data_IF_921574864065
#
_entry.id   IF_921574864065
#
_cell.length_a   1.000
_cell.length_b   1.000
_cell.length_c   1.000
_cell.angle_alpha   90.00
_cell.angle_beta   90.00
_cell.angle_gamma   90.00
#
_symmetry.space_group_name_H-M   'P 1'
#
loop_
_entity.id
_entity.type
_entity.pdbx_description
1 polymer ?
#
# COMPACT_ATOMS: atom_id res chain seq x y z
N UNK A 1 6.83 -8.36 21.96
CA UNK A 1 6.13 -7.87 21.35
C UNK A 1 6.55 -8.16 19.57
N UNK A 2 5.11 -8.18 18.88
CA UNK A 2 4.90 -8.70 17.72
C UNK A 2 3.80 -7.39 17.20
N UNK A 3 4.82 -6.91 15.68
CA UNK A 3 3.91 -6.21 15.48
C UNK A 3 2.49 -6.83 14.88
N UNK A 4 1.55 -6.42 15.10
CA UNK A 4 -0.17 -6.86 14.74
C UNK A 4 -1.07 -5.93 15.97
N UNK A 5 -2.44 -6.31 15.40
CA UNK A 5 -3.33 -4.98 15.73
C UNK A 5 -3.33 -5.43 17.21
N UNK A 6 -3.54 -7.21 17.31
CA UNK A 6 -3.42 -7.63 18.74
C UNK A 6 -2.18 -7.18 19.88
N UNK A 7 -0.85 -7.44 19.08
CA UNK A 7 -0.02 -6.75 19.62
C UNK A 7 -0.07 -5.66 20.13
N UNK A 8 -0.25 -4.78 19.43
CA UNK A 8 -0.55 -2.88 19.53
C UNK A 8 -1.76 -3.01 20.89
N UNK A 9 -2.35 -3.55 21.14
CA UNK A 9 -3.20 -3.63 22.78
C UNK A 9 -1.93 -3.93 23.48
N UNK A 10 -1.21 -4.15 24.04
CA UNK A 10 -0.03 -3.99 24.99
C UNK A 10 0.47 -2.40 24.20
N UNK A 11 -0.28 -1.62 24.35
CA UNK A 11 0.40 -0.38 24.22
C UNK A 11 1.53 0.49 25.03
N UNK A 12 1.37 -0.09 26.62
CA UNK A 12 2.44 0.62 27.21
C UNK A 12 3.85 -0.17 26.76
N UNK A 13 4.41 -1.58 26.28
CA UNK A 13 5.29 -1.77 26.33
C UNK A 13 6.21 -0.83 25.39
N UNK A 14 5.11 -0.58 24.06
CA UNK A 14 5.09 0.18 22.69
C UNK A 14 5.69 1.85 23.30
N UNK A 15 4.73 2.16 23.74
CA UNK A 15 4.96 3.43 24.41
C UNK A 15 6.64 3.75 25.25
N UNK A 16 6.39 2.56 26.12
CA UNK A 16 7.91 2.68 27.09
C UNK A 16 9.44 2.73 26.35
N UNK A 17 9.39 1.98 24.84
CA UNK A 17 9.77 1.94 23.52
C UNK A 17 10.17 2.97 23.04
N UNK A 18 9.01 4.24 23.20
CA UNK A 18 9.39 5.21 22.51
C UNK A 18 8.82 5.22 20.61
N UNK A 19 8.03 4.38 20.80
CA UNK A 19 7.13 4.18 19.38
C UNK A 19 5.41 4.91 19.49
N UNK A 20 5.81 5.33 18.35
CA UNK A 20 4.77 6.20 17.84
C UNK A 20 3.47 5.49 17.61
N UNK A 21 2.20 5.41 18.43
CA UNK A 21 1.24 4.26 18.06
C UNK A 21 0.30 5.79 17.37
N UNK A 22 -0.72 4.53 16.47
CA UNK A 22 -1.71 5.28 15.73
C UNK A 22 -2.69 5.83 16.79
N UNK A 23 -2.97 6.89 16.37
CA UNK A 23 -4.13 7.81 17.32
C UNK A 23 -5.71 7.87 16.92
N UNK A 24 -5.90 6.93 15.82
CA UNK A 24 -7.14 7.14 15.03
C UNK A 24 -7.90 5.33 15.40
N UNK A 25 -9.32 5.81 15.06
CA UNK A 25 -9.97 4.14 15.29
C UNK A 25 -9.41 3.32 14.23
N UNK A 26 -8.31 2.39 13.95
CA UNK A 26 -8.59 1.20 13.03
C UNK A 26 -9.42 1.05 12.46
N UNK A 27 -10.48 0.16 13.32
CA UNK A 27 -11.58 -0.65 12.40
C UNK A 27 -12.47 0.00 12.18
N UNK A 28 -12.86 1.15 12.46
CA UNK A 28 -13.44 2.63 11.77
C UNK A 28 -13.05 3.08 10.26
N UNK A 29 -11.47 3.32 10.26
CA UNK A 29 -11.17 3.88 9.17
C UNK A 29 -10.80 2.98 8.65
N UNK A 30 -10.31 1.32 8.15
CA UNK A 30 -10.22 0.07 7.72
C UNK A 30 -11.90 -0.25 7.12
N UNK A 31 -13.05 -0.26 7.70
CA UNK A 31 -14.21 -0.47 7.67
C UNK A 31 -14.47 0.50 6.20
N UNK A 32 -14.14 2.15 6.72
CA UNK A 32 -14.66 2.78 5.72
C UNK A 32 -13.77 2.79 4.51
N UNK A 33 -12.28 2.58 4.52
CA UNK A 33 -11.89 2.60 3.18
C UNK A 33 -12.25 1.25 2.54
N UNK A 34 -12.33 -0.12 2.78
CA UNK A 34 -13.14 -1.25 1.97
C UNK A 34 -14.32 -0.74 1.38
N UNK A 35 -14.95 0.17 2.23
CA UNK A 35 -16.63 0.55 1.48
C UNK A 35 -16.20 1.20 0.90
N UNK A 36 -15.62 2.38 0.96
CA UNK A 36 -15.51 3.59 0.41
C UNK A 36 -14.18 4.33 -0.56
N UNK A 37 -13.56 2.85 -1.33
CA UNK A 37 -11.90 3.60 -1.40
C UNK A 37 -11.80 4.21 -1.55
N UNK A 38 -10.88 5.50 -1.47
CA UNK A 38 -10.52 6.91 -2.00
C UNK A 38 -8.95 6.55 -2.91
N UNK A 39 -8.53 6.07 -2.20
CA UNK A 39 -7.24 5.82 -2.66
C UNK A 39 -6.19 4.36 -2.99
N UNK A 40 -6.27 4.26 -3.94
CA UNK A 40 -5.04 2.32 -4.54
C UNK A 40 -3.72 2.91 -4.51
N UNK A 41 -2.87 2.35 -4.58
CA UNK A 41 -1.18 2.72 -4.69
C UNK A 41 -0.83 1.25 -5.21
N UNK A 42 0.06 1.73 -6.76
CA UNK A 42 0.39 0.29 -7.14
C UNK A 42 2.07 0.51 -6.82
N UNK A 43 2.73 -0.52 -6.13
CA UNK A 43 4.01 -0.87 -5.35
C UNK A 43 4.14 -0.62 -4.36
N UNK A 44 4.63 -1.67 -3.32
CA UNK A 44 4.34 -1.94 -2.20
C UNK A 44 5.91 -1.63 -1.51
N UNK A 45 6.66 -1.36 -2.43
CA UNK A 45 7.59 -0.96 -1.84
C UNK A 45 8.22 -0.11 -0.81
N UNK A 46 9.63 0.67 -0.07
CA UNK A 46 9.94 1.32 1.01
C UNK A 46 9.59 2.68 0.53
N UNK A 47 9.87 3.51 -0.33
CA UNK A 47 9.48 4.89 -0.68
C UNK A 47 8.06 4.85 -0.29
N UNK A 48 6.93 3.89 -0.88
CA UNK A 48 6.00 4.08 -1.03
C UNK A 48 5.16 3.94 0.75
N UNK A 49 6.10 3.11 1.77
CA UNK A 49 5.47 2.81 3.07
C UNK A 49 6.44 3.97 3.77
N UNK A 50 7.60 4.29 3.48
CA UNK A 50 8.22 5.42 4.34
C UNK A 50 7.74 6.71 4.31
N UNK A 51 6.90 7.13 2.83
CA UNK A 51 6.51 8.56 2.57
C UNK A 51 4.88 8.41 2.52
N UNK A 52 4.49 8.19 1.39
CA UNK A 52 2.78 8.04 1.34
C UNK A 52 1.89 7.67 2.33
N UNK A 53 2.61 6.61 2.59
CA UNK A 53 1.95 5.94 3.56
C UNK A 53 1.83 6.42 5.09
N UNK A 54 3.27 6.81 5.44
CA UNK A 54 3.38 7.84 6.84
C UNK A 54 2.87 9.12 6.86
N UNK A 55 2.64 9.42 5.71
CA UNK A 55 1.76 10.80 5.48
C UNK A 55 0.44 10.79 5.94
N UNK A 56 0.35 9.64 5.35
CA UNK A 56 -1.92 9.21 5.28
C UNK A 56 -1.94 8.80 6.40
N UNK A 57 -1.07 8.23 7.55
CA UNK A 57 -0.98 8.05 8.65
C UNK A 57 -1.00 9.20 9.74
N UNK A 58 -0.41 10.23 9.05
CA UNK A 58 -0.20 11.89 9.70
C UNK A 58 -1.82 12.49 9.39
N UNK A 59 -2.29 12.30 8.67
CA UNK A 59 -3.39 12.82 8.27
C UNK A 59 -4.50 12.41 8.85
N UNK A 60 -4.60 10.90 8.87
CA UNK A 60 -5.38 10.32 9.91
C UNK A 60 -4.96 10.47 11.42
N UNK A 61 -4.01 10.40 12.14
CA UNK A 61 -4.32 10.77 13.29
C UNK A 61 -4.16 12.27 13.79
N UNK A 62 -4.15 13.32 12.52
CA UNK A 62 -4.30 14.84 13.15
C UNK A 62 -6.66 14.59 12.36
N UNK A 63 -6.80 13.34 12.18
CA UNK A 63 -8.44 13.84 11.70
C UNK A 63 -8.82 14.58 10.50
N UNK A 64 -7.21 14.92 9.36
CA UNK A 64 -7.72 15.57 8.50
C UNK A 64 -8.06 14.56 7.26
N UNK A 65 -7.84 13.21 7.45
CA UNK A 65 -8.44 12.00 6.58
C UNK A 65 -9.19 11.17 7.17
N UNK A 66 -10.13 10.30 6.63
CA UNK A 66 -11.15 9.30 7.08
C UNK A 66 -10.97 8.12 6.51
N UNK A 67 -9.98 8.07 5.98
CA UNK A 67 -9.94 6.97 4.69
C UNK A 67 -7.99 6.38 4.72
N UNK A 68 -7.54 5.08 5.05
CA UNK A 68 -6.36 4.39 4.80
C UNK A 68 -6.22 4.39 2.87
N UNK A 69 -5.25 3.86 2.91
CA UNK A 69 -5.17 3.37 1.40
C UNK A 69 -4.79 1.89 1.47
N UNK A 70 -5.48 1.41 0.23
CA UNK A 70 -5.60 0.19 -0.84
C UNK A 70 -4.30 0.10 -1.61
N UNK A 71 -3.42 -0.58 -0.76
CA UNK A 71 -2.33 -1.21 -1.36
C UNK A 71 -2.00 -2.33 -2.58
N UNK A 72 -1.15 -2.56 -3.70
CA UNK A 72 -1.64 -3.64 -4.77
C UNK A 72 0.17 -3.69 -5.42
N UNK A 73 0.50 -4.88 -5.58
CA UNK A 73 1.82 -5.11 -6.05
C UNK A 73 1.84 -6.54 -6.81
N UNK A 74 2.47 -6.00 -8.02
CA UNK A 74 2.50 -6.52 -9.25
C UNK A 74 3.42 -7.18 -9.75
N UNK A 75 4.54 -7.01 -9.10
CA UNK A 75 6.49 -7.51 -9.16
C UNK A 75 6.48 -8.30 -8.15
N UNK A 76 6.65 -7.89 -6.73
CA UNK A 76 6.54 -8.60 -5.92
C UNK A 76 5.91 -9.14 -4.71
N UNK A 77 5.07 -10.34 -4.96
CA UNK A 77 3.71 -10.51 -4.09
C UNK A 77 4.30 -11.05 -2.77
N UNK A 78 5.73 -11.34 -2.65
CA UNK A 78 6.25 -11.40 -1.07
C UNK A 78 5.95 -10.70 0.08
N UNK A 79 5.88 -9.29 -0.37
CA UNK A 79 5.62 -7.74 0.02
C UNK A 79 3.89 -7.87 0.96
N UNK A 80 3.13 -8.69 -0.13
CA UNK A 80 1.52 -9.12 0.44
C UNK A 80 1.58 -10.00 1.33
N UNK A 81 2.51 -11.05 0.75
CA UNK A 81 1.84 -12.27 1.46
C UNK A 81 2.98 -12.67 2.76
N UNK A 82 4.10 -12.44 2.76
CA UNK A 82 5.23 -12.09 3.70
C UNK A 82 5.16 -11.54 4.77
N UNK A 83 4.87 -9.69 4.37
CA UNK A 83 4.95 -8.61 5.48
C UNK A 83 3.78 -8.23 5.64
N UNK A 84 2.94 -7.44 4.53
CA UNK A 84 1.89 -7.19 4.87
C UNK A 84 0.65 -7.93 5.79
N UNK A 85 -0.09 -9.02 5.05
CA UNK A 85 -0.85 -9.66 5.49
C UNK A 85 -0.37 -10.10 6.68
N UNK A 86 0.38 -10.76 7.10
CA UNK A 86 0.51 -11.76 8.53
C UNK A 86 0.87 -10.66 9.70
N UNK A 87 0.87 -9.05 9.51
CA UNK A 87 1.17 -7.99 10.52
C UNK A 87 0.06 -7.10 10.06
N UNK A 88 -1.47 -7.85 9.74
CA UNK A 88 -2.20 -6.88 9.49
C UNK A 88 -1.88 -5.67 8.83
N UNK A 89 -1.35 -5.58 7.95
CA UNK A 89 -0.92 -4.38 7.11
C UNK A 89 -0.14 -3.00 8.01
N UNK A 90 0.13 -3.26 9.06
CA UNK A 90 0.96 -2.97 9.76
C UNK A 90 2.67 -2.47 9.16
N UNK A 91 3.45 -1.68 9.45
CA UNK A 91 4.49 -1.29 9.37
C UNK A 91 5.22 -0.69 10.30
N UNK A 92 6.34 -0.80 10.63
CA UNK A 92 7.15 0.64 11.19
C UNK A 92 8.43 1.06 10.27
N UNK A 93 8.14 2.30 10.92
CA UNK A 93 8.92 3.28 10.12
C UNK A 93 9.82 3.97 11.18
N UNK A 94 11.50 3.67 10.84
CA UNK A 94 12.14 4.11 11.43
C UNK A 94 12.96 5.35 11.38
N UNK A 95 13.09 6.54 11.19
CA UNK A 95 13.86 7.86 11.06
C UNK A 95 15.11 7.69 11.84
N UNK A 96 16.18 7.82 11.26
CA UNK A 96 17.62 8.41 11.63
C UNK A 96 17.69 9.82 11.43
N UNK A 97 17.64 10.66 12.35
CA UNK A 97 18.00 12.21 12.18
C UNK A 97 19.79 12.65 11.82
N UNK A 98 19.80 13.22 11.28
CA UNK A 98 20.59 14.07 11.31
C UNK A 98 21.58 14.38 12.72
N UNK A 99 20.63 14.58 13.34
CA UNK A 99 20.91 14.81 14.98
C UNK A 99 21.54 13.39 15.70
N UNK A 100 21.21 12.17 14.96
CA UNK A 100 20.91 11.39 15.74
C UNK A 100 20.58 10.33 16.63
N UNK A 101 19.36 10.86 16.56
CA UNK A 101 17.79 11.13 16.95
C UNK A 101 17.11 9.90 16.43
N UNK A 102 16.72 8.68 16.83
CA UNK A 102 16.19 7.68 16.09
C UNK A 102 14.48 8.09 16.36
N UNK A 103 13.78 8.36 15.34
CA UNK A 103 11.83 8.28 15.52
C UNK A 103 11.53 6.60 15.52
N UNK A 104 10.52 6.11 16.04
CA UNK A 104 9.76 4.68 15.27
C UNK A 104 8.93 5.19 15.31
N UNK A 105 7.88 5.08 14.42
CA UNK A 105 6.25 5.24 13.93
C UNK A 105 5.87 3.81 14.04
N UNK A 106 4.66 3.37 14.36
CA UNK A 106 3.48 2.25 13.45
C UNK A 106 3.09 2.90 12.14
N UNK A 107 3.35 2.79 11.38
CA UNK A 107 2.45 3.02 10.03
C UNK A 107 0.95 1.78 10.02
N UNK A 108 -0.03 2.08 10.22
CA UNK A 108 -1.01 1.81 10.24
C UNK A 108 -2.55 1.88 9.14
N UNK A 109 -1.46 2.98 8.31
CA UNK A 109 -2.52 3.72 7.26
C UNK A 109 -2.84 2.79 6.02
N UNK A 110 -1.99 1.80 5.58
CA UNK A 110 -2.73 0.64 4.93
C UNK A 110 -3.91 -0.22 5.34
N UNK A 111 -4.54 0.05 5.03
CA UNK A 111 -6.10 -1.14 5.36
C UNK A 111 -6.19 -2.08 4.94
N UNK A 112 -5.78 -2.45 3.34
CA UNK A 112 -6.39 -3.42 2.70
C UNK A 112 -5.02 -3.45 1.62
N UNK A 113 -4.27 -4.82 1.26
CA UNK A 113 -3.13 -5.44 0.76
C UNK A 113 -3.22 -6.49 -0.69
N UNK A 114 -3.38 -5.89 -1.58
CA UNK A 114 -3.86 -7.08 -2.64
C UNK A 114 -2.36 -7.12 -3.57
N UNK A 115 -2.90 -8.66 -4.25
CA UNK A 115 -1.99 -8.79 -5.67
C UNK A 115 -2.64 -8.52 -6.97
N UNK A 116 -1.46 -7.95 -7.58
CA UNK A 116 -2.17 -7.67 -9.21
C UNK A 116 -1.73 -8.70 -10.18
N UNK A 117 -2.58 -9.67 -9.68
CA UNK A 117 -2.39 -11.37 -10.34
C UNK A 117 -4.07 -11.47 -10.78
N UNK A 118 -3.87 -11.55 -11.81
CA UNK A 118 -5.24 -12.31 -12.31
C UNK A 118 -5.70 -13.59 -12.01
N UNK A 119 -4.95 -14.30 -12.09
CA UNK A 119 -5.10 -15.90 -11.44
C UNK A 119 -5.12 -15.79 -9.91
N UNK A 120 -4.86 -14.78 -9.23
CA UNK A 120 -5.82 -14.60 -8.31
C UNK A 120 -7.15 -14.13 -8.23
N UNK A 121 -7.99 -14.82 -8.79
CA UNK A 121 -9.18 -14.60 -8.42
C UNK A 121 -10.36 -13.66 -7.43
N UNK A 122 -9.24 -13.65 -6.01
CA UNK A 122 -10.27 -12.97 -5.15
C UNK A 122 -9.49 -11.26 -5.26
N UNK A 123 -8.30 -11.51 -5.36
CA UNK A 123 -8.00 -10.13 -5.31
C UNK A 123 -8.01 -9.43 -6.69
N UNK A 124 -8.32 -10.10 -7.75
CA UNK A 124 -8.43 -8.91 -8.94
C UNK A 124 -9.27 -8.72 -9.16
N UNK A 125 -10.63 -9.65 -8.42
CA UNK A 125 -12.18 -8.85 -8.32
C UNK A 125 -12.39 -7.96 -7.77
N UNK A 126 -11.39 -7.56 -6.13
CA UNK A 126 -11.51 -6.48 -5.41
C UNK A 126 -10.77 -5.71 -6.07
N UNK A 127 -9.43 -5.76 -7.18
CA UNK A 127 -9.25 -4.70 -7.69
C UNK A 127 -10.62 -4.17 -8.55
N UNK A 128 -10.72 -4.83 -9.53
CA UNK A 128 -12.21 -4.26 -10.46
C UNK A 128 -13.24 -3.51 -9.80
N UNK A 129 -13.82 -4.42 -8.45
CA UNK A 129 -14.48 -3.35 -7.70
C UNK A 129 -14.04 -1.89 -6.98
N UNK A 130 -12.93 -1.68 -6.90
CA UNK A 130 -12.30 -0.27 -6.88
C UNK A 130 -12.38 0.60 -7.35
N UNK A 131 -11.69 -0.09 -8.93
CA UNK A 131 -11.57 0.26 -9.92
C UNK A 131 -13.04 1.29 -10.48
N UNK A 132 -13.86 0.83 -10.36
CA UNK A 132 -15.38 0.90 -10.34
C UNK A 132 -15.93 1.75 -9.38
N UNK A 133 -15.89 1.95 -8.33
CA UNK A 133 -16.05 2.51 -7.28
C UNK A 133 -16.41 4.15 -7.30
N UNK A 134 -17.39 4.84 -7.01
CA UNK A 134 -17.64 6.15 -7.57
C UNK A 134 -16.48 6.64 -6.60
N UNK A 135 -16.20 5.98 -5.11
CA UNK A 135 -15.50 7.18 -4.13
C UNK A 135 -14.15 6.76 -4.63
N UNK A 136 -13.82 6.06 -5.85
CA UNK A 136 -11.85 6.49 -5.94
C UNK A 136 -11.59 7.63 -6.46
N UNK A 137 -10.55 8.21 -6.22
CA UNK A 137 -9.98 9.39 -6.23
C UNK A 137 -8.43 9.55 -6.82
N UNK A 138 -8.14 8.96 -6.30
CA UNK A 138 -6.49 8.79 -6.60
C UNK A 138 -6.05 7.32 -6.58
N UNK A 139 -5.32 7.50 -8.12
CA UNK A 139 -4.07 5.98 -8.09
C UNK A 139 -3.28 6.58 -8.35
N UNK A 140 -2.38 5.96 -7.99
CA UNK A 140 -0.68 6.07 -7.52
C UNK A 140 -0.09 5.02 -8.01
N UNK A 141 1.44 5.78 -8.13
CA UNK A 141 2.08 4.46 -8.46
C UNK A 141 3.86 4.75 -7.86
N UNK A 142 4.54 4.03 -7.45
CA UNK A 142 5.98 3.65 -7.09
C UNK A 142 6.62 2.47 -7.84
N UNK A 143 5.84 2.19 -9.06
CA UNK A 143 6.68 1.14 -9.89
C UNK A 143 7.88 1.44 -10.76
N UNK A 144 9.21 2.41 -10.36
CA UNK A 144 10.26 2.88 -11.15
C UNK A 144 10.43 3.55 -12.14
N UNK A 145 11.20 4.42 -12.75
CA UNK A 145 11.41 4.81 -13.98
C UNK A 145 10.85 3.73 -15.17
N UNK A 146 11.45 2.83 -14.65
CA UNK A 146 11.75 1.39 -15.72
C UNK A 146 9.54 1.09 -16.06
N UNK A 147 9.02 1.19 -15.14
CA UNK A 147 7.70 0.87 -14.79
C UNK A 147 6.85 1.53 -16.56
N UNK A 148 7.38 2.78 -16.84
CA UNK A 148 6.37 3.23 -17.96
C UNK A 148 7.20 3.55 -19.02
N UNK A 149 8.16 2.39 -19.23
CA UNK A 149 9.09 2.28 -20.60
C UNK A 149 8.19 1.63 -21.66
N UNK A 150 7.02 2.16 -22.58
CA UNK A 150 6.54 0.91 -23.29
C UNK A 150 7.64 1.13 -24.50
N UNK A 151 8.35 1.44 -24.72
CA UNK A 151 9.08 1.19 -25.75
C UNK A 151 10.64 1.15 -25.65
N UNK A 152 11.49 0.98 -26.41
CA UNK A 152 13.20 0.32 -26.59
C UNK A 152 13.92 1.62 -27.01
N UNK A 153 15.31 1.97 -26.97
CA UNK A 153 16.13 3.01 -27.47
C UNK A 153 16.04 3.32 -29.20
N UNK A 154 15.58 2.34 -30.14
CA UNK A 154 14.83 2.60 -31.27
C UNK A 154 12.89 2.81 -31.50
N UNK A 155 12.75 3.05 -30.65
CA UNK A 155 11.16 3.21 -30.96
C UNK A 155 10.27 2.33 -30.48
N UNK A 156 10.46 1.15 -30.56
CA UNK A 156 10.18 -0.24 -31.09
C UNK A 156 9.52 -0.10 -29.88
N UNK A 157 8.01 -1.01 -29.79
CA UNK A 157 7.33 -1.56 -28.43
C UNK A 157 8.27 -2.62 -27.88
N UNK A 158 8.37 -2.76 -26.73
CA UNK A 158 8.99 -4.21 -25.95
C UNK A 158 7.53 -5.12 -26.90
N UNK A 159 8.35 -6.01 -26.62
CA UNK A 159 7.33 -7.43 -26.85
C UNK A 159 6.02 -7.83 -26.33
N UNK A 160 6.22 -7.83 -24.75
CA UNK A 160 5.28 -7.83 -24.05
C UNK A 160 4.35 -6.86 -23.91
N UNK A 161 4.30 -5.22 -24.15
CA UNK A 161 3.97 -4.20 -24.48
C UNK A 161 3.11 -5.50 -25.77
N UNK A 162 3.58 -4.97 -26.84
CA UNK A 162 3.35 -6.13 -28.31
C UNK A 162 2.00 -6.71 -27.77
N UNK A 163 2.27 -8.01 -27.35
CA UNK A 163 1.73 -9.05 -26.48
C UNK A 163 0.37 -8.59 -26.34
N UNK A 164 0.44 -7.43 -25.23
CA UNK A 164 -0.37 -6.69 -24.75
C UNK A 164 -1.87 -6.02 -25.40
N UNK A 165 -1.37 -5.52 -26.40
CA UNK A 165 -1.93 -5.06 -27.78
C UNK A 165 -2.77 -5.97 -28.60
N UNK A 166 -1.99 -7.15 -28.86
CA UNK A 166 -2.46 -8.11 -29.74
C UNK A 166 -3.85 -8.92 -28.22
N UNK A 167 -3.67 -9.33 -27.44
CA UNK A 167 -4.21 -9.81 -26.74
C UNK A 167 -5.35 -9.34 -26.38
N UNK A 168 -5.30 -7.67 -26.08
CA UNK A 168 -6.93 -7.14 -25.88
C UNK A 168 -6.08 -7.12 -24.49
N UNK A 169 -7.46 -5.92 -23.54
CA UNK A 169 -7.27 -5.41 -22.55
C UNK A 169 -7.87 -6.40 -21.76
N UNK A 170 -8.55 -7.68 -21.92
CA UNK A 170 -8.50 -8.38 -20.91
C UNK A 170 -7.75 -9.29 -20.78
N UNK A 171 -6.68 -9.60 -21.23
CA UNK A 171 -5.43 -10.47 -21.33
C UNK A 171 -4.04 -9.81 -20.69
N UNK A 172 -4.12 -8.85 -20.59
CA UNK A 172 -2.78 -7.71 -20.09
C UNK A 172 -1.70 -8.25 -19.32
N UNK A 173 -0.94 -8.61 -19.32
CA UNK A 173 0.42 -9.15 -18.53
C UNK A 173 1.60 -8.01 -18.26
N UNK A 174 2.13 -7.08 -19.10
CA UNK A 174 3.65 -6.18 -18.94
C UNK A 174 2.85 -5.31 -17.97
#
# INVERSE_FOLDING_TARGET
>A
MKLTLEGLKLGNEWKEKAYKLPAFDYEAVKAETIKNPNWIHFGAGNIFRAFLANVNQNNLNEKSAQKGIVVAEGFDYEIIEKMNKPHDNLSLLVTLKSTGEVEKTVVASVMESLTVDPDNSSDWKRLKEIFVNPSLQIVSFTITEKGYNLKDNKGSYYPAVQADFEAGPENTQS
#
